data_IF_873830100979
#
_entry.id   IF_873830100979
#
_cell.length_a   1.000
_cell.length_b   1.000
_cell.length_c   1.000
_cell.angle_alpha   90.00
_cell.angle_beta   90.00
_cell.angle_gamma   90.00
#
_symmetry.space_group_name_H-M   'P 1'
#
loop_
_entity.id
_entity.type
_entity.pdbx_description
1 polymer ?
#
# COMPACT_ATOMS: atom_id res chain seq x y z
N UNK A 1 -16.46 1.45 16.13
CA UNK A 1 -15.80 0.86 15.00
C UNK A 1 -14.06 0.97 15.70
N UNK A 2 -13.66 0.31 14.66
CA UNK A 2 -12.09 0.67 14.47
C UNK A 2 -11.59 0.79 12.77
N UNK A 3 -11.00 1.84 12.72
CA UNK A 3 -10.00 2.10 11.53
C UNK A 3 -8.38 1.57 11.25
N UNK A 4 -8.16 0.79 10.56
CA UNK A 4 -6.96 0.04 10.42
C UNK A 4 -6.28 1.33 9.57
N UNK A 5 -5.19 1.59 9.62
CA UNK A 5 -4.19 2.84 8.61
C UNK A 5 -3.02 2.23 8.30
N UNK A 6 -2.62 1.98 7.32
CA UNK A 6 -1.31 1.83 6.85
C UNK A 6 -0.61 2.26 6.32
N UNK A 7 0.48 2.89 5.77
CA UNK A 7 1.34 3.99 5.22
C UNK A 7 2.70 3.40 4.87
N UNK A 8 2.44 2.81 3.69
CA UNK A 8 3.91 2.33 3.24
C UNK A 8 5.09 2.86 1.92
N UNK A 9 6.01 3.55 2.14
CA UNK A 9 6.91 3.91 1.57
C UNK A 9 7.67 2.64 0.47
N UNK A 10 7.56 3.22 -0.81
CA UNK A 10 8.44 2.33 -1.58
C UNK A 10 8.97 3.02 -2.52
N UNK A 11 9.98 2.09 -2.98
CA UNK A 11 10.88 2.19 -4.06
C UNK A 11 10.50 1.53 -5.05
N UNK A 12 10.81 2.29 -6.55
CA UNK A 12 10.43 1.45 -7.60
C UNK A 12 11.88 2.06 -8.30
N UNK A 13 12.98 1.21 -8.16
CA UNK A 13 14.35 1.04 -8.72
C UNK A 13 13.96 0.25 -10.15
N UNK A 14 14.93 1.54 -10.80
CA UNK A 14 14.75 1.35 -12.19
C UNK A 14 13.59 2.51 -12.75
N UNK A 15 12.84 2.76 -11.68
CA UNK A 15 11.21 3.74 -13.04
C UNK A 15 11.69 5.15 -13.36
N UNK A 16 12.16 5.17 -14.55
CA UNK A 16 12.57 6.47 -15.27
C UNK A 16 11.06 7.50 -15.64
N UNK A 17 9.74 6.72 -15.66
CA UNK A 17 9.06 8.03 -15.94
C UNK A 17 7.56 7.58 -15.21
N UNK A 18 6.68 9.01 -15.09
CA UNK A 18 5.54 9.01 -14.29
C UNK A 18 4.74 7.84 -15.17
N UNK A 19 4.77 7.62 -16.28
CA UNK A 19 3.41 6.72 -17.34
C UNK A 19 3.99 5.82 -16.31
N UNK A 20 5.17 4.94 -16.16
CA UNK A 20 5.73 3.25 -15.23
C UNK A 20 5.09 3.71 -14.23
N UNK A 21 5.52 4.79 -13.20
CA UNK A 21 4.96 4.85 -12.33
C UNK A 21 3.74 4.25 -12.23
N UNK A 22 2.57 5.05 -12.95
CA UNK A 22 1.06 4.96 -12.56
C UNK A 22 0.92 3.67 -13.04
N UNK A 23 1.20 3.21 -13.64
CA UNK A 23 1.04 1.97 -14.74
C UNK A 23 1.46 0.92 -13.06
N UNK A 24 2.37 0.97 -12.60
CA UNK A 24 3.08 -0.16 -11.46
C UNK A 24 2.41 0.24 -10.16
N UNK A 25 1.49 1.26 -9.86
CA UNK A 25 0.95 1.89 -8.64
C UNK A 25 -0.64 1.29 -8.81
N UNK A 26 -1.06 1.23 -10.25
CA UNK A 26 -2.45 1.03 -10.65
C UNK A 26 -2.51 -0.57 -10.45
N UNK A 27 -1.42 -1.38 -10.92
CA UNK A 27 -1.43 -2.56 -10.43
C UNK A 27 -1.66 -3.21 -8.90
N UNK A 28 -0.79 -2.58 -8.72
CA UNK A 28 -1.06 -2.68 -6.91
C UNK A 28 -2.08 -2.26 -6.54
N UNK A 29 -2.63 -0.87 -6.88
CA UNK A 29 -3.78 -1.11 -6.35
C UNK A 29 -4.97 -2.10 -6.49
N UNK A 30 -4.87 -2.34 -7.83
CA UNK A 30 -6.58 -3.09 -8.50
C UNK A 30 -6.21 -4.21 -7.63
N UNK A 31 -4.74 -5.22 -7.90
CA UNK A 31 -4.60 -6.53 -7.40
C UNK A 31 -4.66 -6.68 -5.69
N UNK A 32 -4.61 -5.47 -5.44
CA UNK A 32 -5.03 -5.34 -3.84
C UNK A 32 -6.22 -5.30 -3.17
N UNK A 33 -7.10 -4.58 -4.10
CA UNK A 33 -8.58 -4.37 -4.27
C UNK A 33 -9.26 -5.68 -4.33
N UNK A 34 -8.70 -6.29 -5.12
CA UNK A 34 -9.41 -7.94 -5.45
C UNK A 34 -9.29 -8.85 -4.47
N UNK A 35 -8.08 -8.71 -3.64
CA UNK A 35 -7.89 -9.59 -2.32
C UNK A 35 -8.13 -8.97 -1.63
N UNK A 36 -8.26 -8.03 -0.78
CA UNK A 36 -8.36 -7.36 0.22
C UNK A 36 -9.80 -6.43 0.27
N UNK A 37 -10.79 -6.27 1.23
CA UNK A 37 -11.14 -5.18 1.60
C UNK A 37 -11.31 -3.99 2.21
N UNK A 38 -10.23 -3.57 1.24
CA UNK A 38 -9.58 -2.05 1.61
C UNK A 38 -9.38 -0.69 0.90
N UNK A 39 -9.54 0.22 1.19
CA UNK A 39 -9.07 1.37 0.86
C UNK A 39 -7.70 1.89 0.65
N UNK A 40 -7.24 1.89 -0.89
CA UNK A 40 -5.84 2.31 -1.34
C UNK A 40 -5.88 3.78 -1.91
N UNK A 41 -4.74 4.54 -1.81
CA UNK A 41 -4.10 5.52 -2.06
C UNK A 41 -3.05 5.88 -2.81
N UNK A 42 -2.06 6.38 -3.12
CA UNK A 42 -0.96 7.38 -3.24
C UNK A 42 -1.11 8.53 -2.39
N UNK A 43 -0.57 8.61 -1.16
CA UNK A 43 -0.87 9.72 -0.57
C UNK A 43 0.34 10.67 -0.01
N UNK A 44 1.58 10.17 -0.94
CA UNK A 44 2.69 11.47 -1.22
C UNK A 44 3.75 10.88 -2.04
N UNK A 45 4.74 11.77 -2.29
CA UNK A 45 5.91 11.30 -3.31
C UNK A 45 5.27 10.97 -4.52
N UNK A 46 4.33 12.27 -5.04
CA UNK A 46 3.83 11.90 -6.36
C UNK A 46 4.44 12.59 -7.22
N UNK A 47 5.34 13.33 -6.65
CA UNK A 47 6.17 14.06 -8.11
C UNK A 47 7.40 13.35 -8.27
N UNK A 48 7.70 12.43 -7.40
CA UNK A 48 8.73 11.47 -7.14
C UNK A 48 8.92 10.43 -8.35
N UNK A 49 9.64 10.17 -9.22
CA UNK A 49 9.44 8.75 -10.53
C UNK A 49 10.04 7.59 -9.56
N UNK A 50 10.85 7.44 -8.67
CA UNK A 50 11.25 6.10 -7.63
C UNK A 50 10.73 6.01 -6.23
N UNK A 51 10.02 7.20 -5.81
CA UNK A 51 9.64 6.78 -4.65
C UNK A 51 7.71 6.76 -4.53
N UNK A 52 7.02 5.79 -3.93
CA UNK A 52 5.60 6.14 -4.24
C UNK A 52 5.01 6.28 -2.42
N UNK A 53 4.35 6.79 -1.81
CA UNK A 53 3.58 6.18 -0.27
C UNK A 53 2.37 6.42 -0.50
N UNK A 54 2.18 5.25 -0.48
CA UNK A 54 0.74 4.38 -0.21
C UNK A 54 0.18 3.94 0.59
N UNK A 55 -1.16 5.12 1.15
CA UNK A 55 -2.43 5.20 2.50
C UNK A 55 -3.54 4.22 1.81
N UNK A 56 -3.62 3.00 3.03
CA UNK A 56 -4.35 1.88 2.84
C UNK A 56 -5.31 1.89 4.26
N UNK A 57 -6.38 1.70 4.60
CA UNK A 57 -7.39 1.56 5.47
C UNK A 57 -8.27 0.98 5.22
N UNK A 58 -8.68 0.21 6.59
CA UNK A 58 -9.80 -0.83 6.79
C UNK A 58 -10.76 -0.56 8.20
N UNK A 59 -11.76 -0.88 7.57
CA UNK A 59 -12.76 -0.64 8.84
C UNK A 59 -12.91 -2.05 9.57
N UNK A 60 -13.10 -2.40 10.87
CA UNK A 60 -14.01 -3.51 11.70
C UNK A 60 -14.22 -3.33 12.49
N UNK A 61 -14.68 -4.11 12.98
CA UNK A 61 -15.32 -4.06 14.85
C UNK A 61 -14.58 -4.88 15.50
N UNK A 62 -13.58 -5.61 14.92
CA UNK A 62 -12.23 -5.99 15.52
C UNK A 62 -11.01 -5.60 15.26
N UNK A 63 -10.58 -4.74 16.51
CA UNK A 63 -8.85 -4.74 16.31
C UNK A 63 -7.76 -5.45 16.08
N UNK A 64 -8.02 -6.54 16.17
CA UNK A 64 -6.82 -7.64 15.92
C UNK A 64 -6.73 -7.69 14.60
N UNK A 65 -8.56 -8.05 13.99
CA UNK A 65 -8.50 -8.45 12.69
C UNK A 65 -8.23 -7.33 11.91
N UNK A 66 -8.33 -6.27 12.16
CA UNK A 66 -7.82 -4.63 11.44
C UNK A 66 -5.92 -5.28 11.10
N UNK A 67 -5.77 -5.06 12.02
CA UNK A 67 -4.09 -5.34 12.29
C UNK A 67 -3.72 -6.19 11.30
N UNK A 68 -4.25 -7.34 11.93
CA UNK A 68 -4.21 -8.92 11.01
C UNK A 68 -4.21 -8.57 9.46
N UNK A 69 -5.44 -8.01 8.78
CA UNK A 69 -5.56 -7.45 7.46
C UNK A 69 -5.07 -6.59 7.22
N UNK A 70 -4.34 -5.99 7.61
CA UNK A 70 -3.36 -4.94 7.06
C UNK A 70 -1.82 -5.50 7.13
N UNK A 71 -1.20 -6.11 8.13
CA UNK A 71 -0.38 -7.20 7.70
C UNK A 71 0.15 -8.46 6.65
N UNK A 72 -1.33 -8.83 6.14
CA UNK A 72 -1.61 -9.29 4.97
C UNK A 72 -1.02 -8.84 3.83
N UNK A 73 -1.62 -7.19 4.14
CA UNK A 73 -1.66 -6.48 3.14
C UNK A 73 -0.02 -6.19 2.53
N UNK A 74 0.48 -6.24 3.90
CA UNK A 74 2.13 -5.62 3.69
C UNK A 74 3.12 -6.83 2.96
N UNK A 75 2.75 -8.00 3.38
CA UNK A 75 3.11 -9.36 2.77
C UNK A 75 2.57 -9.84 1.24
N UNK A 76 1.76 -9.28 1.06
CA UNK A 76 0.88 -9.30 -0.59
C UNK A 76 1.48 -8.51 -1.58
N UNK A 77 1.62 -7.49 -0.94
CA UNK A 77 2.80 -5.88 -1.64
C UNK A 77 4.05 -6.37 -1.99
N UNK A 78 4.49 -7.03 -1.07
CA UNK A 78 6.34 -7.01 -1.08
C UNK A 78 6.78 -8.50 -1.53
N UNK A 79 5.60 -9.07 -1.62
CA UNK A 79 5.85 -10.58 -2.17
C UNK A 79 5.31 -10.57 -3.82
N UNK A 80 4.63 -9.85 -4.57
CA UNK A 80 3.92 -9.96 -5.93
C UNK A 80 4.37 -8.19 -6.87
N UNK A 81 5.13 -7.90 -6.68
CA UNK A 81 5.47 -6.89 -7.16
C UNK A 81 7.14 -6.53 -7.42
N UNK A 82 7.54 -5.95 -8.39
CA UNK A 82 8.99 -5.45 -8.05
C UNK A 82 9.07 -4.36 -7.99
N UNK A 83 8.73 -3.99 -6.29
CA UNK A 83 8.99 -2.48 -5.99
C UNK A 83 9.82 -3.03 -4.56
N UNK A 84 10.52 -2.35 -3.91
CA UNK A 84 11.20 -2.71 -2.36
C UNK A 84 10.25 -1.58 -1.49
N UNK A 85 9.80 -2.43 -0.09
CA UNK A 85 9.51 -2.00 0.81
C UNK A 85 10.20 -1.32 1.58
N UNK A 86 10.68 0.00 1.86
CA UNK A 86 11.39 1.00 2.39
C UNK A 86 11.18 1.07 4.08
N UNK A 87 10.15 1.28 4.24
CA UNK A 87 9.15 1.20 5.34
C UNK A 87 8.20 1.23 5.46
N UNK A 88 7.50 0.95 6.64
CA UNK A 88 5.82 1.09 6.51
C UNK A 88 5.34 1.08 8.29
N UNK A 89 4.18 1.37 8.49
CA UNK A 89 3.47 1.80 10.04
C UNK A 89 2.24 1.38 9.77
N UNK A 90 1.69 0.93 10.94
CA UNK A 90 0.12 0.64 11.21
C UNK A 90 -0.22 0.82 12.54
N UNK A 91 -1.31 1.87 12.29
CA UNK A 91 -2.00 2.45 13.57
C UNK A 91 -3.44 1.94 13.40
N UNK A 92 -4.27 1.71 14.59
CA UNK A 92 -5.65 1.32 14.78
C UNK A 92 -6.17 2.60 15.63
N UNK A 93 -7.02 3.39 15.00
CA UNK A 93 -7.76 4.02 15.40
C UNK A 93 -9.26 3.75 15.78
#
# INVERSE_FOLDING_TARGET
MFVGVLEIDLLLRGNTSLKGKRQVLKSIKDRTHRKFNVSIAEVDHNDLLQRAMLGICCASNNKRHADRVLGEVVGFIEGNFEIEILDYGVEIL
#
